data_IF_155303498378
#
_entry.id   IF_155303498378
#
_cell.length_a   1.000
_cell.length_b   1.000
_cell.length_c   1.000
_cell.angle_alpha   90.00
_cell.angle_beta   90.00
_cell.angle_gamma   90.00
#
_symmetry.space_group_name_H-M   'P 1'
#
loop_
_entity.id
_entity.type
_entity.pdbx_description
1 polymer ?
#
# COMPACT_ATOMS: atom_id res chain seq x y z
N UNK A 1 84.85 23.11 5.95
CA UNK A 1 85.36 21.21 6.87
C UNK A 1 83.94 21.18 7.78
N UNK A 2 83.33 20.33 7.39
CA UNK A 2 82.56 19.56 7.95
C UNK A 2 82.15 19.52 9.67
N UNK A 3 80.84 20.18 9.94
CA UNK A 3 80.65 19.01 11.17
C UNK A 3 78.34 19.52 11.30
N UNK A 4 78.29 18.26 10.37
CA UNK A 4 76.42 18.05 11.01
C UNK A 4 76.23 18.34 12.63
N UNK A 5 75.31 18.44 13.61
CA UNK A 5 74.59 18.34 14.37
C UNK A 5 73.08 18.51 14.15
N UNK A 6 72.46 17.36 14.38
CA UNK A 6 71.53 16.90 14.15
C UNK A 6 70.39 17.03 15.60
N UNK A 7 69.40 17.67 15.25
CA UNK A 7 68.30 18.40 15.79
C UNK A 7 67.43 17.35 15.96
N UNK A 8 67.00 16.77 17.49
CA UNK A 8 66.23 15.52 17.61
C UNK A 8 64.80 16.10 17.82
N UNK A 9 63.95 15.64 16.83
CA UNK A 9 62.56 15.86 17.44
C UNK A 9 61.72 15.03 18.16
N UNK A 10 61.06 14.43 18.84
CA UNK A 10 60.62 14.09 20.13
C UNK A 10 59.35 12.81 18.64
N UNK A 11 59.95 12.01 19.16
CA UNK A 11 58.36 11.13 18.47
C UNK A 11 56.84 11.44 19.47
N UNK A 12 55.84 11.91 18.45
CA UNK A 12 54.45 12.01 19.11
C UNK A 12 54.35 10.52 18.83
N UNK A 13 53.52 9.89 19.22
CA UNK A 13 52.60 9.16 19.37
C UNK A 13 51.82 8.88 18.17
N UNK A 14 52.12 7.74 17.36
CA UNK A 14 51.10 7.46 16.38
C UNK A 14 49.33 7.01 16.86
N UNK A 15 48.63 8.41 16.59
CA UNK A 15 47.00 8.19 17.01
C UNK A 15 47.27 7.31 16.12
N UNK A 16 46.19 5.86 16.52
CA UNK A 16 45.52 4.82 15.57
C UNK A 16 44.46 5.71 15.17
N UNK A 17 44.43 6.00 14.00
CA UNK A 17 43.07 6.87 13.12
C UNK A 17 41.98 5.25 13.02
N UNK A 18 40.97 5.68 14.42
CA UNK A 18 40.06 4.70 14.73
C UNK A 18 39.32 4.98 13.21
N UNK A 19 39.65 3.63 12.46
CA UNK A 19 38.49 3.70 11.02
C UNK A 19 37.49 3.63 11.63
N UNK A 20 36.55 4.95 11.02
CA UNK A 20 34.97 4.71 11.18
C UNK A 20 34.27 3.70 10.85
N UNK A 21 33.29 2.94 11.79
CA UNK A 21 32.94 1.92 11.29
C UNK A 21 32.47 2.35 9.90
N UNK A 22 32.70 0.78 8.88
CA UNK A 22 32.24 0.85 7.47
C UNK A 22 30.50 1.67 7.37
N UNK A 23 30.30 2.66 6.80
CA UNK A 23 29.05 2.95 6.38
C UNK A 23 28.22 2.24 5.90
N UNK A 24 27.82 1.58 7.02
CA UNK A 24 26.53 0.13 6.34
C UNK A 24 26.11 1.31 4.82
N UNK A 25 26.20 1.05 3.91
CA UNK A 25 25.57 1.24 2.63
C UNK A 25 24.44 0.74 2.95
N UNK A 26 23.31 1.32 3.00
CA UNK A 26 21.70 0.34 2.93
C UNK A 26 22.20 -0.25 1.55
N UNK A 27 22.42 -1.43 1.43
CA UNK A 27 22.29 -2.55 0.59
C UNK A 27 21.00 -3.21 0.15
N UNK A 28 19.90 -2.42 0.56
CA UNK A 28 18.41 -2.58 0.49
C UNK A 28 17.99 -3.91 0.25
N UNK A 29 18.94 -4.74 1.35
CA UNK A 29 18.71 -6.29 1.58
C UNK A 29 17.90 -6.39 3.16
N UNK A 30 16.94 -6.99 3.37
CA UNK A 30 16.54 -7.38 4.48
C UNK A 30 17.37 -7.18 6.18
N UNK A 31 17.23 -6.11 6.93
CA UNK A 31 18.81 -6.22 8.01
C UNK A 31 18.74 -7.47 8.91
N UNK A 32 17.25 -8.23 8.99
CA UNK A 32 17.15 -9.00 9.89
C UNK A 32 17.53 -10.23 9.36
N UNK A 33 18.09 -10.97 8.63
CA UNK A 33 19.03 -11.95 7.91
C UNK A 33 19.25 -13.14 9.09
N UNK A 34 18.57 -14.31 9.33
CA UNK A 34 18.92 -15.10 10.32
C UNK A 34 20.85 -15.30 9.53
N UNK A 35 22.03 -15.42 9.94
CA UNK A 35 23.04 -16.09 9.61
C UNK A 35 23.21 -17.67 9.58
N UNK A 36 22.49 -18.21 11.24
CA UNK A 36 22.94 -19.68 11.02
C UNK A 36 21.87 -20.50 9.91
N UNK A 37 21.43 -19.73 8.99
CA UNK A 37 20.96 -20.65 8.02
C UNK A 37 21.98 -20.62 6.88
N UNK A 38 22.98 -20.35 7.03
CA UNK A 38 24.47 -20.74 6.40
C UNK A 38 24.62 -22.00 6.53
N UNK A 39 24.46 -22.28 8.00
CA UNK A 39 24.44 -23.83 8.58
C UNK A 39 23.82 -25.44 8.30
N UNK A 40 23.02 -24.92 7.81
CA UNK A 40 21.62 -25.78 7.88
C UNK A 40 20.82 -25.79 5.97
N UNK A 41 20.15 -26.71 6.04
CA UNK A 41 19.01 -26.31 4.86
C UNK A 41 17.89 -25.62 5.44
N UNK A 42 17.44 -25.03 4.59
CA UNK A 42 15.69 -24.23 5.21
C UNK A 42 14.77 -24.98 4.79
N UNK A 43 13.71 -24.99 5.64
CA UNK A 43 12.63 -25.96 5.21
C UNK A 43 11.31 -24.79 4.67
N UNK A 44 11.37 -23.71 5.96
CA UNK A 44 10.23 -23.15 5.91
C UNK A 44 10.38 -22.07 4.84
N UNK A 45 9.16 -21.10 3.95
CA UNK A 45 8.99 -20.74 3.33
C UNK A 45 9.79 -19.06 3.52
N UNK A 46 10.02 -18.43 4.90
CA UNK A 46 10.52 -17.77 5.21
C UNK A 46 12.37 -17.99 5.11
N UNK A 47 12.41 -18.75 5.59
CA UNK A 47 14.12 -19.95 5.43
C UNK A 47 14.75 -19.78 4.27
N UNK A 48 13.64 -20.27 3.36
CA UNK A 48 14.03 -20.28 1.95
C UNK A 48 14.05 -18.78 1.16
N UNK A 49 13.43 -17.66 1.39
CA UNK A 49 13.26 -16.50 0.99
C UNK A 49 14.16 -15.64 1.55
N UNK A 50 15.08 -15.87 2.81
CA UNK A 50 15.96 -15.20 3.32
C UNK A 50 17.22 -15.88 3.18
N UNK A 51 17.50 -16.85 2.67
CA UNK A 51 18.57 -17.91 2.59
C UNK A 51 19.29 -17.33 0.73
N UNK A 52 17.62 -17.64 0.15
CA UNK A 52 17.86 -16.52 -0.81
C UNK A 52 18.57 -14.98 -1.25
N UNK A 53 18.19 -14.60 -0.53
CA UNK A 53 18.80 -13.27 0.06
C UNK A 53 20.29 -13.28 0.28
N UNK A 54 20.53 -14.24 1.37
CA UNK A 54 21.83 -13.93 1.79
C UNK A 54 22.82 -14.79 0.75
N UNK A 55 22.70 -15.60 -0.23
CA UNK A 55 22.95 -16.10 -1.13
C UNK A 55 23.77 -15.18 -1.64
N UNK A 56 22.27 -14.36 -2.18
CA UNK A 56 22.43 -12.98 -3.06
C UNK A 56 23.36 -12.18 -2.82
N UNK A 57 23.47 -11.75 -1.56
CA UNK A 57 24.24 -11.08 -0.28
C UNK A 57 25.96 -11.54 -0.66
N UNK A 58 25.84 -12.91 -0.79
CA UNK A 58 27.33 -13.47 -1.22
C UNK A 58 27.93 -13.51 -2.59
N UNK A 59 26.75 -13.12 -3.25
CA UNK A 59 27.44 -13.40 -4.63
C UNK A 59 27.22 -14.44 -5.47
N UNK A 60 26.11 -15.63 -4.98
CA UNK A 60 26.04 -17.14 -4.88
C UNK A 60 24.45 -17.02 -5.61
N UNK A 61 24.93 -16.48 -7.18
CA UNK A 61 23.13 -16.29 -7.91
C UNK A 61 22.47 -17.46 -8.17
N UNK A 62 23.20 -18.62 -8.68
CA UNK A 62 23.08 -20.00 -8.60
C UNK A 62 22.26 -20.48 -7.88
N UNK A 63 22.82 -20.43 -6.24
CA UNK A 63 21.58 -20.84 -5.16
C UNK A 63 20.59 -20.06 -4.77
N UNK A 64 21.07 -18.85 -4.81
CA UNK A 64 19.80 -17.81 -4.49
C UNK A 64 18.51 -18.29 -5.45
N UNK A 65 18.66 -18.04 -7.11
CA UNK A 65 17.51 -18.72 -7.69
C UNK A 65 17.00 -20.11 -7.20
N UNK A 66 17.90 -21.05 -6.99
CA UNK A 66 17.66 -22.32 -6.54
C UNK A 66 16.83 -22.53 -5.92
N UNK A 67 17.16 -21.55 -4.31
CA UNK A 67 16.01 -21.46 -3.09
C UNK A 67 14.64 -20.88 -3.93
N UNK A 68 14.88 -19.77 -4.69
CA UNK A 68 13.32 -19.46 -5.35
C UNK A 68 12.68 -20.47 -5.48
N UNK A 69 13.70 -21.45 -6.73
CA UNK A 69 12.68 -22.24 -7.29
C UNK A 69 11.64 -23.27 -6.09
N UNK A 70 12.97 -23.48 -5.27
CA UNK A 70 11.83 -23.98 -4.24
C UNK A 70 11.10 -23.69 -3.64
N UNK A 71 11.16 -22.29 -3.32
CA UNK A 71 9.53 -21.40 -2.71
C UNK A 71 8.66 -22.07 -3.61
N UNK A 72 9.31 -21.40 -5.32
CA UNK A 72 7.59 -21.46 -6.01
C UNK A 72 7.18 -22.82 -6.05
N UNK A 73 7.75 -23.76 -5.73
CA UNK A 73 7.36 -25.35 -5.61
C UNK A 73 6.24 -25.92 -4.76
N UNK A 74 6.92 -25.19 -3.72
CA UNK A 74 5.47 -25.36 -2.19
C UNK A 74 3.95 -24.95 -2.70
N UNK A 75 4.43 -23.89 -3.65
CA UNK A 75 2.54 -23.75 -3.53
C UNK A 75 2.10 -22.83 -3.32
N UNK A 76 2.29 -22.23 -2.48
CA UNK A 76 1.88 -21.25 -1.04
C UNK A 76 0.70 -20.55 -1.43
N UNK A 77 0.17 -20.43 -0.19
CA UNK A 77 -1.20 -19.79 -0.62
C UNK A 77 -0.86 -18.25 -0.26
N UNK A 78 -1.83 -18.25 -0.87
CA UNK A 78 -2.04 -15.98 -0.95
C UNK A 78 -1.71 -15.51 0.51
N UNK A 79 -1.96 -16.36 1.42
CA UNK A 79 -2.14 -15.33 2.90
C UNK A 79 -0.31 -15.41 3.16
N UNK A 80 0.57 -16.77 2.78
CA UNK A 80 1.93 -16.48 3.13
C UNK A 80 2.63 -16.17 1.97
N UNK A 81 2.29 -15.41 0.76
CA UNK A 81 2.98 -14.71 0.47
C UNK A 81 2.86 -12.77 0.69
N UNK A 82 1.78 -12.92 1.43
CA UNK A 82 1.44 -11.23 2.13
C UNK A 82 2.45 -11.37 2.96
N UNK A 83 2.86 -12.40 4.04
CA UNK A 83 3.43 -12.64 5.57
C UNK A 83 5.14 -12.27 4.96
N UNK A 84 5.25 -13.20 3.78
CA UNK A 84 7.03 -13.04 2.94
C UNK A 84 6.92 -11.35 2.79
N UNK A 85 5.76 -10.48 1.89
CA UNK A 85 5.90 -9.41 1.61
C UNK A 85 6.03 -8.40 3.23
N UNK A 86 5.87 -9.08 4.06
CA UNK A 86 5.47 -8.18 5.16
C UNK A 86 6.99 -8.44 5.92
N UNK A 87 7.07 -9.53 6.00
CA UNK A 87 8.88 -9.52 6.56
C UNK A 87 9.84 -8.88 6.23
N UNK A 88 9.58 -8.97 4.18
CA UNK A 88 11.32 -8.55 3.59
C UNK A 88 10.85 -7.08 3.35
N UNK A 89 9.75 -6.52 3.42
CA UNK A 89 9.67 -5.67 2.37
C UNK A 89 10.00 -5.20 1.23
N UNK A 90 9.22 -3.78 0.75
CA UNK A 90 8.91 -3.67 -0.70
C UNK A 90 10.57 -3.10 -1.61
N UNK A 91 11.81 -2.61 -0.54
CA UNK A 91 12.63 -2.08 -1.26
C UNK A 91 13.41 -4.07 -1.34
N UNK A 92 13.45 -4.39 -0.73
CA UNK A 92 14.21 -6.00 -0.88
C UNK A 92 13.80 -6.65 -2.12
N UNK A 93 12.03 -6.86 -2.22
CA UNK A 93 11.68 -7.57 -3.07
C UNK A 93 11.99 -6.56 -4.40
N UNK A 94 11.57 -5.89 -4.59
CA UNK A 94 11.91 -4.76 -5.61
C UNK A 94 13.76 -4.99 -6.10
N UNK A 95 14.60 -5.22 -4.97
CA UNK A 95 16.04 -5.07 -5.53
C UNK A 95 16.03 -6.79 -6.15
N UNK A 96 15.75 -7.74 -5.66
CA UNK A 96 15.53 -8.80 -5.82
C UNK A 96 15.29 -9.15 -7.46
N UNK A 97 13.66 -8.44 -7.94
CA UNK A 97 13.10 -8.56 -9.26
C UNK A 97 14.06 -7.88 -10.05
N UNK A 98 14.85 -7.08 -10.08
CA UNK A 98 15.57 -6.36 -10.76
C UNK A 98 16.93 -6.60 -11.14
N UNK A 99 17.36 -8.07 -10.24
CA UNK A 99 18.41 -8.83 -10.20
C UNK A 99 18.93 -9.96 -11.75
N UNK A 100 18.96 -9.59 -12.99
CA UNK A 100 19.03 -10.65 -14.04
C UNK A 100 19.79 -11.76 -13.83
N UNK A 101 20.49 -12.14 -13.06
CA UNK A 101 21.46 -13.21 -12.54
C UNK A 101 20.27 -14.20 -11.38
N UNK A 102 18.98 -13.40 -11.10
CA UNK A 102 18.34 -14.24 -10.67
C UNK A 102 16.75 -14.83 -11.49
N UNK A 103 16.39 -14.29 -13.04
CA UNK A 103 15.45 -14.75 -13.40
C UNK A 103 15.74 -16.36 -14.35
N UNK A 104 14.44 -16.52 -14.69
CA UNK A 104 12.89 -15.89 -13.99
C UNK A 104 12.35 -16.35 -12.51
N UNK A 105 12.81 -16.48 -11.66
CA UNK A 105 12.70 -16.96 -10.54
C UNK A 105 12.26 -15.65 -9.65
N UNK A 106 12.82 -14.60 -10.07
CA UNK A 106 12.67 -13.61 -9.03
C UNK A 106 11.49 -13.25 -9.41
N UNK A 107 11.12 -12.93 -11.06
CA UNK A 107 10.11 -12.39 -11.23
C UNK A 107 8.55 -13.47 -11.24
N UNK A 108 8.86 -14.72 -10.92
CA UNK A 108 7.80 -15.32 -10.72
C UNK A 108 7.34 -15.18 -8.96
N UNK A 109 8.31 -15.03 -8.15
CA UNK A 109 7.96 -14.40 -6.58
C UNK A 109 7.50 -13.58 -6.86
N UNK A 110 7.84 -12.46 -7.45
CA UNK A 110 7.46 -11.08 -7.52
C UNK A 110 5.90 -11.25 -7.52
N UNK A 111 5.56 -11.50 -8.60
CA UNK A 111 4.53 -12.13 -9.46
C UNK A 111 3.22 -12.43 -8.59
N UNK A 112 3.89 -13.09 -7.87
CA UNK A 112 2.79 -14.37 -7.08
C UNK A 112 2.82 -13.40 -5.73
N UNK A 113 3.69 -12.82 -4.85
CA UNK A 113 3.49 -11.72 -4.12
C UNK A 113 2.48 -10.32 -4.37
N UNK A 114 2.89 -10.13 -5.64
CA UNK A 114 1.69 -8.99 -6.32
C UNK A 114 0.31 -9.52 -6.25
N UNK A 115 0.04 -10.66 -7.49
CA UNK A 115 -0.87 -11.16 -6.68
C UNK A 115 -1.90 -11.63 -5.66
N UNK A 116 -1.19 -11.74 -4.50
CA UNK A 116 -1.37 -12.43 -3.26
C UNK A 116 -2.14 -11.00 -2.70
N UNK A 117 -1.07 -10.15 -3.18
CA UNK A 117 -1.46 -8.78 -2.26
C UNK A 117 -2.83 -7.92 -2.95
N UNK A 118 -2.86 -8.13 -4.57
CA UNK A 118 -4.32 -7.49 -4.71
C UNK A 118 -5.22 -8.27 -4.63
N UNK A 119 -5.18 -9.94 -4.03
CA UNK A 119 -6.31 -10.52 -4.32
C UNK A 119 -6.71 -10.51 -3.14
N UNK A 120 -5.86 -9.95 -1.82
CA UNK A 120 -5.84 -9.25 -0.59
C UNK A 120 -6.99 -7.98 -0.34
N UNK A 121 -6.42 -6.83 -1.44
CA UNK A 121 -7.11 -5.70 -1.37
C UNK A 121 -8.15 -5.44 -1.83
N UNK A 122 -8.74 -6.77 -2.61
CA UNK A 122 -9.93 -6.70 -3.90
C UNK A 122 -10.66 -7.68 -3.13
N UNK A 123 -10.35 -8.36 -1.93
CA UNK A 123 -11.49 -8.97 -1.14
C UNK A 123 -12.55 -9.05 -0.80
N UNK A 124 -14.24 -8.93 -1.24
CA UNK A 124 -14.85 -8.55 -0.33
C UNK A 124 -14.92 -8.67 0.62
N UNK A 125 -15.12 -9.75 1.26
CA UNK A 125 -15.47 -10.21 2.46
C UNK A 125 -14.12 -9.34 3.47
N UNK A 126 -13.10 -8.91 2.76
CA UNK A 126 -12.30 -7.82 3.68
C UNK A 126 -12.62 -6.66 3.60
N UNK A 127 -13.00 -6.07 3.01
CA UNK A 127 -13.89 -5.02 2.52
C UNK A 127 -14.81 -4.38 3.30
N UNK A 128 -15.96 -5.17 3.15
CA UNK A 128 -16.72 -5.30 3.96
C UNK A 128 -16.88 -5.16 5.62
N UNK A 129 -15.71 -6.25 6.19
CA UNK A 129 -15.31 -6.55 7.24
C UNK A 129 -14.94 -4.83 8.03
N UNK A 130 -13.95 -4.06 7.05
CA UNK A 130 -13.50 -2.67 6.85
C UNK A 130 -14.76 -1.92 7.14
N UNK A 131 -15.62 -1.86 6.43
CA UNK A 131 -16.47 -1.06 6.15
C UNK A 131 -17.58 -1.42 8.15
N UNK A 132 -17.93 -2.52 7.78
CA UNK A 132 -18.52 -2.71 9.36
C UNK A 132 -18.05 -1.88 10.41
N UNK A 133 -16.40 -1.97 10.89
CA UNK A 133 -15.64 -1.54 11.84
C UNK A 133 -16.04 -0.37 11.69
N UNK A 134 -16.59 0.87 10.62
CA UNK A 134 -16.79 1.90 10.56
C UNK A 134 -17.78 2.46 11.96
N UNK A 135 -18.89 1.04 12.35
CA UNK A 135 -19.63 1.35 13.45
C UNK A 135 -18.94 0.48 14.88
N UNK A 136 -18.04 0.62 14.81
CA UNK A 136 -17.18 -0.14 16.06
C UNK A 136 -16.66 1.23 16.81
N UNK A 137 -15.56 1.11 17.76
CA UNK A 137 -14.77 1.82 18.71
C UNK A 137 -14.15 3.01 18.23
N UNK A 138 -13.55 4.17 18.22
CA UNK A 138 -13.05 5.30 17.50
C UNK A 138 -11.73 4.50 17.31
N UNK A 139 -10.95 3.75 18.00
CA UNK A 139 -9.61 3.19 17.11
C UNK A 139 -9.93 2.07 16.22
N UNK A 140 -11.23 1.25 16.07
CA UNK A 140 -11.15 0.83 14.93
C UNK A 140 -11.81 1.77 13.48
N UNK A 141 -12.67 2.66 14.12
CA UNK A 141 -13.22 3.48 13.57
C UNK A 141 -12.02 4.63 12.71
N UNK A 142 -10.67 4.59 13.38
CA UNK A 142 -9.59 5.57 12.50
C UNK A 142 -8.55 4.46 11.62
N UNK A 143 -8.84 3.20 12.41
CA UNK A 143 -8.19 2.09 11.30
C UNK A 143 -8.37 2.07 9.84
N UNK A 144 -9.97 1.69 9.90
CA UNK A 144 -10.78 0.97 8.82
C UNK A 144 -10.42 2.85 7.99
N UNK A 145 -10.76 3.71 8.76
CA UNK A 145 -10.83 5.32 7.81
C UNK A 145 -9.47 5.11 6.77
N UNK A 146 -7.86 4.74 7.64
CA UNK A 146 -6.86 5.12 6.70
C UNK A 146 -6.84 3.77 5.86
N UNK A 147 -7.79 2.33 6.03
CA UNK A 147 -7.29 1.36 5.30
C UNK A 147 -8.54 1.68 3.71
N UNK A 148 -9.64 2.35 4.11
CA UNK A 148 -10.15 2.53 3.09
C UNK A 148 -10.07 3.52 1.84
N UNK A 149 -8.79 4.67 3.09
CA UNK A 149 -8.46 5.98 2.08
C UNK A 149 -7.27 5.54 1.12
N UNK A 150 -6.67 4.44 2.01
CA UNK A 150 -5.42 4.24 0.94
C UNK A 150 -6.09 3.46 -0.20
N UNK A 151 -7.24 2.41 -0.13
CA UNK A 151 -7.38 1.55 -1.20
C UNK A 151 -9.02 2.28 -1.51
N UNK A 152 -9.19 3.33 -1.61
CA UNK A 152 -10.01 4.69 -2.43
C UNK A 152 -10.82 3.73 -3.62
N UNK A 153 -10.21 3.24 -5.07
CA UNK A 153 -10.13 2.41 -6.11
C UNK A 153 -11.28 1.61 -5.80
N UNK A 154 -10.77 0.30 -5.13
CA UNK A 154 -11.68 -0.76 -4.79
C UNK A 154 -12.74 -0.25 -3.13
N UNK A 155 -12.42 0.51 -2.37
CA UNK A 155 -13.38 0.85 -1.27
C UNK A 155 -14.81 1.45 -1.53
N UNK A 156 -14.62 2.48 -2.25
CA UNK A 156 -15.70 3.27 -2.65
C UNK A 156 -17.15 2.76 -3.61
N UNK A 157 -16.85 1.76 -4.27
CA UNK A 157 -18.00 0.86 -4.70
C UNK A 157 -18.59 -0.10 -3.68
N UNK A 158 -17.64 -0.74 -2.69
CA UNK A 158 -18.93 -0.68 -1.78
C UNK A 158 -19.40 0.12 -0.91
N UNK A 159 -18.52 1.34 -0.09
CA UNK A 159 -19.59 2.08 0.28
C UNK A 159 -20.94 2.52 -0.47
N UNK A 160 -20.81 2.92 -1.88
CA UNK A 160 -21.84 3.09 -2.80
C UNK A 160 -22.97 2.13 -1.92
N UNK A 161 -22.64 0.82 -2.74
CA UNK A 161 -23.53 -0.22 -2.70
C UNK A 161 -24.65 -0.11 -1.38
N UNK A 162 -23.73 -0.03 -0.08
CA UNK A 162 -24.67 -0.08 1.11
C UNK A 162 -25.52 1.38 1.38
N UNK A 163 -25.26 2.42 0.86
CA UNK A 163 -26.55 3.30 0.27
C UNK A 163 -27.68 2.70 0.17
N UNK A 164 -27.43 1.55 -0.88
CA UNK A 164 -28.82 0.71 -1.67
C UNK A 164 -29.39 -0.41 -1.01
N UNK A 165 -28.38 -0.52 0.17
CA UNK A 165 -28.82 -2.10 0.70
C UNK A 165 -30.15 -2.14 1.94
N UNK A 166 -30.97 -2.52 2.11
CA UNK A 166 -32.09 -2.46 2.61
C UNK A 166 -31.46 -3.36 3.99
N UNK A 167 -30.74 -4.37 4.39
CA UNK A 167 -30.02 -4.69 5.39
C UNK A 167 -28.70 -4.01 5.92
N UNK A 168 -28.46 -2.65 5.68
CA UNK A 168 -27.08 -1.78 5.74
C UNK A 168 -27.28 -1.47 7.23
N UNK A 169 -25.90 -1.78 7.41
CA UNK A 169 -25.76 -1.08 9.19
C UNK A 169 -24.70 -0.16 9.24
N UNK A 170 -24.90 0.58 8.30
CA UNK A 170 -24.35 2.23 8.06
C UNK A 170 -25.41 3.17 7.77
N UNK A 171 -25.47 3.96 8.41
CA UNK A 171 -26.91 5.11 8.42
C UNK A 171 -26.09 5.85 6.92
N UNK A 172 -27.32 6.52 6.41
CA UNK A 172 -26.64 7.06 4.91
C UNK A 172 -25.72 8.25 5.11
N UNK A 173 -25.73 9.38 6.28
CA UNK A 173 -25.12 10.19 6.66
C UNK A 173 -23.80 9.32 7.05
N UNK A 174 -23.65 8.36 8.03
CA UNK A 174 -21.94 7.75 8.17
C UNK A 174 -21.24 7.32 6.87
N UNK A 175 -22.46 6.86 5.84
CA UNK A 175 -21.93 6.84 4.71
C UNK A 175 -21.05 7.82 4.06
N UNK A 176 -21.91 8.96 3.90
CA UNK A 176 -21.03 10.21 2.99
C UNK A 176 -20.53 10.86 3.88
N UNK A 177 -20.07 10.62 5.33
CA UNK A 177 -19.25 11.32 5.71
C UNK A 177 -17.86 10.60 5.78
N UNK A 178 -18.25 9.49 6.06
CA UNK A 178 -17.22 8.17 5.52
C UNK A 178 -16.05 8.95 4.10
N UNK A 179 -17.10 8.96 2.94
CA UNK A 179 -16.43 9.44 1.86
C UNK A 179 -15.80 10.53 1.70
N UNK A 180 -16.55 11.85 2.57
CA UNK A 180 -15.88 13.19 2.64
C UNK A 180 -14.28 13.03 3.71
N UNK A 181 -14.16 11.87 4.32
CA UNK A 181 -13.18 11.83 5.25
C UNK A 181 -11.84 11.33 4.38
N UNK A 182 -12.39 10.42 3.22
CA UNK A 182 -11.94 10.12 2.41
C UNK A 182 -10.84 10.82 1.55
N UNK A 183 -11.85 12.04 1.35
CA UNK A 183 -11.01 13.26 0.47
C UNK A 183 -10.76 13.11 -1.20
N UNK A 184 -10.51 13.78 -1.43
CA UNK A 184 -10.59 14.48 -3.09
C UNK A 184 -10.27 12.71 -4.44
N UNK A 185 -9.65 11.40 -3.48
CA UNK A 185 -9.99 10.54 -4.07
C UNK A 185 -10.99 9.77 -4.72
N UNK A 186 -12.01 9.96 -3.98
CA UNK A 186 -13.48 9.92 -4.11
C UNK A 186 -14.03 10.42 -5.09
N UNK A 187 -13.85 11.54 -5.64
CA UNK A 187 -14.29 12.50 -6.61
C UNK A 187 -14.85 11.78 -8.29
N UNK A 188 -13.77 11.09 -8.50
CA UNK A 188 -14.25 10.50 -10.14
C UNK A 188 -15.43 9.42 -9.74
N UNK A 189 -15.24 8.68 -8.85
CA UNK A 189 -16.20 7.84 -8.29
C UNK A 189 -17.65 8.81 -8.24
N UNK A 190 -17.80 10.08 -7.23
CA UNK A 190 -18.85 10.36 -7.19
C UNK A 190 -19.68 11.21 -8.18
N UNK A 191 -18.57 11.58 -9.27
CA UNK A 191 -18.96 12.38 -10.44
C UNK A 191 -20.06 11.51 -11.67
N UNK A 192 -19.19 10.21 -11.47
CA UNK A 192 -19.90 8.81 -11.95
C UNK A 192 -21.39 8.62 -11.05
N UNK A 193 -21.46 8.74 -10.12
CA UNK A 193 -22.46 8.42 -9.50
C UNK A 193 -23.54 10.02 -9.00
N UNK A 194 -23.26 10.58 -10.08
CA UNK A 194 -24.56 11.66 -10.58
C UNK A 194 -25.24 11.03 -11.39
N UNK A 195 -25.29 10.18 -12.12
CA UNK A 195 -25.50 9.40 -13.03
C UNK A 195 -26.53 7.96 -12.77
N UNK A 196 -26.50 7.37 -11.39
CA UNK A 196 -27.47 6.92 -11.00
C UNK A 196 -28.58 7.00 -10.91
N UNK A 197 -29.55 5.70 -11.04
CA UNK A 197 -30.69 6.09 -11.25
C UNK A 197 -31.48 5.66 -9.83
N UNK A 198 -30.40 5.58 -8.51
CA UNK A 198 -30.89 5.42 -7.33
C UNK A 198 -30.94 6.54 -6.50
N UNK A 199 -31.81 7.59 -6.38
CA UNK A 199 -31.86 8.66 -5.76
C UNK A 199 -31.14 9.50 -4.20
N UNK A 200 -31.18 8.18 -3.62
CA UNK A 200 -30.03 8.28 -2.31
C UNK A 200 -28.27 8.26 -2.92
N UNK A 201 -28.36 7.40 -3.40
CA UNK A 201 -27.01 7.53 -4.66
C UNK A 201 -26.69 8.77 -4.72
N UNK A 202 -27.40 9.42 -5.78
CA UNK A 202 -27.33 10.99 -6.35
C UNK A 202 -27.15 12.06 -5.40
N UNK A 203 -28.39 12.16 -4.18
CA UNK A 203 -27.87 12.75 -3.21
C UNK A 203 -26.27 12.79 -2.54
N UNK A 204 -26.71 11.46 -1.92
CA UNK A 204 -24.83 11.30 -1.41
C UNK A 204 -23.57 11.93 -2.13
N UNK A 205 -23.93 11.98 -3.53
CA UNK A 205 -22.90 12.27 -4.46
C UNK A 205 -22.48 13.77 -4.68
N UNK A 206 -23.93 14.34 -4.64
CA UNK A 206 -23.44 15.83 -4.53
C UNK A 206 -23.56 16.51 -2.95
N UNK A 207 -23.52 15.73 -2.27
CA UNK A 207 -23.26 16.21 -0.67
C UNK A 207 -21.59 15.89 -0.66
N UNK A 208 -21.31 14.95 -1.18
CA UNK A 208 -19.82 14.64 -0.75
C UNK A 208 -19.00 15.75 -1.69
N UNK A 209 -19.53 16.25 -3.10
CA UNK A 209 -18.98 17.01 -3.92
C UNK A 209 -19.30 18.21 -3.15
N UNK A 210 -19.91 18.40 -3.32
CA UNK A 210 -20.16 20.01 -1.91
C UNK A 210 -19.30 19.99 -0.97
N UNK A 211 -19.42 18.99 0.17
CA UNK A 211 -18.08 19.09 1.16
C UNK A 211 -16.72 18.86 0.45
N UNK A 212 -16.19 18.38 -0.04
CA UNK A 212 -15.00 18.14 -1.09
C UNK A 212 -14.70 19.68 -1.53
N UNK A 213 -15.59 20.15 -1.90
CA UNK A 213 -15.82 21.63 -2.55
C UNK A 213 -14.94 21.57 -4.00
N UNK A 214 -15.65 20.37 -5.07
CA UNK A 214 -15.46 20.30 -6.30
C UNK A 214 -15.85 21.29 -7.26
N UNK A 215 -15.81 22.09 -7.24
CA UNK A 215 -16.35 23.12 -8.02
C UNK A 215 -16.08 22.81 -9.86
N UNK A 216 -14.94 21.75 -9.94
CA UNK A 216 -15.23 21.51 -11.60
C UNK A 216 -16.11 20.60 -11.81
N UNK A 217 -17.10 19.86 -11.03
CA UNK A 217 -18.13 19.06 -11.13
C UNK A 217 -19.43 20.11 -11.46
N UNK A 218 -19.51 20.95 -11.69
CA UNK A 218 -20.33 21.94 -11.95
C UNK A 218 -21.60 21.77 -13.05
N UNK A 219 -20.56 21.19 -14.47
CA UNK A 219 -20.72 20.72 -15.61
C UNK A 219 -21.54 19.70 -15.32
N UNK A 220 -21.42 18.72 -14.36
CA UNK A 220 -22.52 17.62 -14.34
C UNK A 220 -23.32 17.64 -13.21
N UNK A 221 -23.21 18.85 -12.69
CA UNK A 221 -24.53 19.04 -11.89
C UNK A 221 -26.14 20.06 -12.72
N UNK A 222 -25.48 20.38 -13.61
CA UNK A 222 -26.52 21.47 -14.68
C UNK A 222 -27.61 20.57 -14.79
N UNK A 223 -27.32 19.49 -15.66
CA UNK A 223 -28.82 18.66 -16.11
C UNK A 223 -29.47 18.31 -14.48
N UNK A 224 -29.03 18.16 -13.36
CA UNK A 224 -29.86 17.81 -12.35
C UNK A 224 -30.36 18.75 -12.10
N UNK A 225 -30.14 19.82 -12.03
CA UNK A 225 -30.30 21.53 -11.53
C UNK A 225 -31.43 21.62 -12.36
N UNK A 226 -31.44 21.26 -13.26
CA UNK A 226 -32.76 21.79 -14.13
C UNK A 226 -33.25 21.11 -15.37
N UNK A 227 -33.47 19.88 -15.20
CA UNK A 227 -33.53 18.52 -15.86
C UNK A 227 -35.07 18.49 -15.35
N UNK A 228 -35.99 18.38 -16.53
CA UNK A 228 -37.83 18.37 -16.12
C UNK A 228 -37.79 17.19 -15.32
N UNK A 229 -37.09 15.75 -15.60
CA UNK A 229 -37.65 14.54 -15.02
C UNK A 229 -36.40 14.47 -13.30
N UNK A 230 -36.14 15.32 -12.76
CA UNK A 230 -34.98 15.53 -12.13
C UNK A 230 -36.07 15.26 -10.98
N UNK A 231 -35.82 14.62 -9.84
CA UNK A 231 -36.45 14.54 -8.67
C UNK A 231 -36.45 15.45 -7.72
N UNK A 232 -37.52 16.39 -7.14
CA UNK A 232 -37.60 17.52 -6.71
C UNK A 232 -36.23 17.84 -5.36
N UNK A 233 -36.01 16.65 -4.42
CA UNK A 233 -35.00 16.81 -3.59
C UNK A 233 -33.48 17.31 -4.48
N UNK A 234 -32.88 16.17 -5.01
CA UNK A 234 -31.63 16.32 -5.84
C UNK A 234 -31.77 17.55 -7.16
N UNK A 235 -33.07 17.89 -7.45
CA UNK A 235 -33.11 19.11 -8.30
C UNK A 235 -32.89 20.78 -6.80
N UNK A 236 -33.36 20.43 -6.15
CA UNK A 236 -33.16 21.82 -5.38
C UNK A 236 -31.48 21.71 -4.80
N UNK A 237 -31.47 20.54 -4.28
CA UNK A 237 -29.74 20.26 -3.65
C UNK A 237 -28.89 20.78 -4.78
N UNK A 238 -28.65 20.25 -6.44
CA UNK A 238 -27.89 20.80 -7.46
C UNK A 238 -28.01 22.42 -7.42
N UNK A 239 -29.01 22.74 -7.65
CA UNK A 239 -29.46 24.62 -7.55
C UNK A 239 -28.56 25.48 -6.66
N UNK A 240 -28.29 24.84 -5.17
CA UNK A 240 -27.95 25.34 -4.06
C UNK A 240 -26.56 24.69 -4.25
N UNK A 241 -26.14 23.99 -4.79
CA UNK A 241 -24.55 23.64 -4.65
C UNK A 241 -24.21 24.73 -5.62
N UNK A 242 -24.66 25.03 -7.39
CA UNK A 242 -24.44 25.72 -7.82
C UNK A 242 -24.15 27.35 -7.92
N UNK A 243 -24.72 27.52 -6.55
CA UNK A 243 -24.99 29.05 -6.21
C UNK A 243 -23.94 29.38 -5.29
N UNK A 244 -23.54 28.07 -4.37
CA UNK A 244 -22.48 28.59 -3.60
C UNK A 244 -21.36 29.07 -4.43
#
# INVERSE_FOLDING_TARGET
MLMLLVSALPCAPAQEAEIPPASTADDGLPSNLDADLLLREPETPTELIDTAFLMMRLGRFDRSRAYLGQLLNQKLPPETWRELNEHLGSTAIMRMGRNDSLQPEAAQVMDAITTALEAYRTDPARINAVIDQLNGTPEEQATSLVWLRSNADVSVPFLIARLTDGGNTLSPEKVTTTLVQMGKQVTPAMRAALSSPNETVVMTALEVLRFLNITDAAPDMLPLAYGPETPAGIRTLAKEILQE
#
